data_IF_339769288414
#
_entry.id   IF_339769288414
#
_cell.length_a   1.000
_cell.length_b   1.000
_cell.length_c   1.000
_cell.angle_alpha   90.00
_cell.angle_beta   90.00
_cell.angle_gamma   90.00
#
_symmetry.space_group_name_H-M   'P 1'
#
loop_
_entity.id
_entity.type
_entity.pdbx_description
1 polymer ?
#
# COMPACT_ATOMS: atom_id res chain seq x y z
N UNK A 1 -5.51 -4.04 -25.61
CA UNK A 1 -5.46 -5.38 -25.12
C UNK A 1 -6.72 -6.41 -25.78
N UNK A 2 -6.07 -7.52 -26.31
CA UNK A 2 -6.86 -8.51 -26.45
C UNK A 2 -6.54 -9.80 -26.49
N UNK A 3 -6.79 -10.57 -25.44
CA UNK A 3 -6.80 -11.80 -25.64
C UNK A 3 -7.49 -12.53 -25.57
N UNK A 4 -7.48 -13.90 -26.93
CA UNK A 4 -8.96 -14.35 -26.86
C UNK A 4 -8.45 -15.90 -26.64
N UNK A 5 -9.44 -16.69 -26.94
CA UNK A 5 -9.49 -18.15 -26.79
C UNK A 5 -9.55 -18.61 -27.90
N UNK A 6 -8.76 -19.69 -28.16
CA UNK A 6 -8.86 -20.60 -29.73
C UNK A 6 -9.67 -22.16 -29.11
N UNK A 7 -10.16 -22.19 -30.58
CA UNK A 7 -10.78 -23.29 -30.95
C UNK A 7 -9.30 -24.52 -30.06
N UNK A 8 -9.81 -25.41 -29.12
CA UNK A 8 -9.01 -26.18 -28.15
C UNK A 8 -8.40 -25.83 -26.61
N UNK A 9 -9.06 -24.64 -26.45
CA UNK A 9 -8.95 -24.25 -25.23
C UNK A 9 -7.84 -22.93 -25.28
N UNK A 10 -6.70 -23.22 -25.95
CA UNK A 10 -5.42 -22.37 -25.79
C UNK A 10 -5.45 -20.99 -26.15
N UNK A 11 -4.62 -19.91 -25.39
CA UNK A 11 -5.02 -18.28 -25.54
C UNK A 11 -4.04 -17.84 -26.47
N UNK A 12 -4.47 -16.20 -26.95
CA UNK A 12 -3.33 -15.83 -27.81
C UNK A 12 -3.79 -14.49 -27.46
N UNK A 13 -2.46 -13.82 -26.92
CA UNK A 13 -2.17 -12.35 -26.75
C UNK A 13 -1.79 -11.57 -28.36
N UNK A 14 -2.42 -10.21 -28.24
CA UNK A 14 -2.41 -9.80 -29.18
C UNK A 14 -2.22 -8.20 -28.71
N UNK A 15 -1.21 -6.97 -28.93
CA UNK A 15 -1.09 -5.82 -28.40
C UNK A 15 -0.59 -4.92 -30.27
N UNK A 16 -0.89 -3.60 -30.01
CA UNK A 16 -0.54 -2.94 -31.01
C UNK A 16 0.49 -2.18 -29.99
N UNK A 17 1.75 -1.57 -30.61
CA UNK A 17 2.48 -0.35 -30.43
C UNK A 17 3.37 0.11 -31.15
N UNK A 18 3.61 1.57 -31.36
CA UNK A 18 4.24 2.13 -32.31
C UNK A 18 3.17 2.30 -34.00
N UNK A 19 2.33 1.87 -34.39
CA UNK A 19 1.94 1.50 -35.44
C UNK A 19 1.73 -0.11 -35.58
N UNK A 20 2.35 -0.77 -35.27
CA UNK A 20 2.65 -2.66 -35.40
C UNK A 20 1.99 -3.04 -34.43
N UNK A 21 1.57 -4.16 -35.35
CA UNK A 21 0.52 -5.49 -34.68
C UNK A 21 1.47 -6.49 -34.21
N UNK A 22 1.68 -6.59 -32.82
CA UNK A 22 2.39 -8.32 -32.17
C UNK A 22 1.36 -9.07 -31.98
N UNK A 23 1.75 -10.52 -31.97
CA UNK A 23 0.65 -11.21 -32.12
C UNK A 23 1.44 -12.75 -31.34
N UNK A 24 0.92 -13.46 -30.06
CA UNK A 24 1.62 -14.61 -29.87
C UNK A 24 0.43 -15.72 -29.59
N UNK A 25 0.60 -16.62 -30.03
CA UNK A 25 -0.62 -17.79 -29.74
C UNK A 25 0.19 -19.47 -29.09
N UNK A 26 -0.77 -20.25 -28.68
CA UNK A 26 -0.62 -21.39 -28.18
C UNK A 26 0.05 -21.22 -26.26
N UNK A 27 -0.70 -20.35 -26.28
CA UNK A 27 -0.43 -20.16 -24.54
C UNK A 27 -1.62 -21.76 -23.85
N UNK A 28 -1.19 -21.89 -22.41
CA UNK A 28 -1.98 -23.09 -21.93
C UNK A 28 -2.93 -21.95 -21.23
N UNK A 29 -2.31 -21.08 -20.80
CA UNK A 29 -3.17 -20.07 -19.88
C UNK A 29 -3.63 -18.83 -20.07
N UNK A 30 -4.35 -17.97 -19.74
CA UNK A 30 -4.48 -16.63 -20.07
C UNK A 30 -3.63 -15.45 -19.50
N UNK A 31 -3.31 -16.29 -17.84
CA UNK A 31 -1.84 -15.51 -17.05
C UNK A 31 -0.52 -15.42 -18.28
N UNK A 32 -0.31 -16.41 -19.03
CA UNK A 32 1.04 -16.88 -19.59
C UNK A 32 1.07 -15.85 -20.83
N UNK A 33 -0.25 -15.64 -21.33
CA UNK A 33 -0.71 -14.80 -22.24
C UNK A 33 -0.29 -13.55 -21.85
N UNK A 34 -0.63 -12.97 -20.92
CA UNK A 34 -0.54 -11.41 -20.19
C UNK A 34 1.08 -11.65 -20.22
N UNK A 35 1.31 -12.35 -19.75
CA UNK A 35 3.05 -12.74 -19.21
C UNK A 35 3.68 -12.40 -20.21
N UNK A 36 3.85 -12.49 -21.34
CA UNK A 36 3.98 -12.52 -22.57
C UNK A 36 4.22 -11.08 -23.17
N UNK A 37 2.88 -10.62 -23.24
CA UNK A 37 2.44 -9.24 -23.86
C UNK A 37 2.73 -8.53 -22.68
N UNK A 38 3.40 -8.43 -21.49
CA UNK A 38 4.25 -7.30 -20.51
C UNK A 38 6.01 -7.72 -20.70
N UNK A 39 5.86 -9.15 -21.05
CA UNK A 39 7.41 -9.10 -21.69
C UNK A 39 7.67 -7.82 -22.69
N UNK A 40 7.15 -8.14 -23.45
CA UNK A 40 7.52 -8.09 -25.08
C UNK A 40 7.13 -5.96 -25.13
N UNK A 41 6.45 -5.77 -24.24
CA UNK A 41 6.27 -4.36 -24.21
C UNK A 41 7.56 -3.52 -23.65
N UNK A 42 7.57 -4.58 -22.71
CA UNK A 42 8.74 -4.40 -21.79
C UNK A 42 10.29 -4.16 -22.82
N UNK A 43 10.36 -5.20 -23.36
CA UNK A 43 11.70 -5.36 -24.26
C UNK A 43 11.42 -4.48 -25.67
N UNK A 44 10.90 -3.96 -26.17
CA UNK A 44 9.99 -3.37 -27.27
C UNK A 44 10.56 -1.71 -26.55
N UNK A 45 10.55 -1.38 -25.52
CA UNK A 45 10.70 -0.24 -24.30
C UNK A 45 11.74 -0.19 -24.28
N UNK A 46 12.47 -1.10 -24.12
CA UNK A 46 13.90 -1.09 -23.76
C UNK A 46 15.02 -1.27 -24.94
N UNK A 47 14.35 -1.39 -26.38
CA UNK A 47 15.56 -1.37 -27.88
C UNK A 47 15.17 -2.65 -27.84
N UNK A 48 14.73 -3.86 -27.32
CA UNK A 48 15.33 -5.41 -27.85
C UNK A 48 14.16 -5.95 -28.94
N UNK A 49 14.21 -6.75 -29.61
CA UNK A 49 13.20 -7.23 -30.32
C UNK A 49 12.43 -8.09 -29.20
N UNK A 50 11.10 -8.85 -29.59
CA UNK A 50 10.56 -9.04 -29.25
C UNK A 50 10.08 -11.09 -29.36
N UNK A 51 10.18 -11.48 -28.27
CA UNK A 51 10.89 -12.73 -27.95
C UNK A 51 9.46 -13.49 -28.42
N UNK A 52 9.14 -14.12 -29.38
CA UNK A 52 8.08 -15.40 -29.20
C UNK A 52 8.39 -16.79 -28.47
N UNK A 53 6.94 -17.22 -28.39
CA UNK A 53 7.10 -18.65 -27.84
C UNK A 53 7.25 -19.39 -28.85
N UNK A 54 8.07 -20.32 -28.68
CA UNK A 54 8.78 -21.16 -29.99
C UNK A 54 7.31 -22.74 -30.38
N UNK A 55 6.89 -22.26 -31.30
CA UNK A 55 6.41 -23.10 -32.08
C UNK A 55 6.66 -24.58 -31.76
N UNK A 56 7.25 -25.52 -30.80
CA UNK A 56 7.23 -26.59 -31.18
C UNK A 56 6.79 -27.49 -30.13
N UNK A 57 5.69 -28.05 -31.91
CA UNK A 57 4.49 -29.01 -31.79
C UNK A 57 4.88 -30.07 -31.25
N UNK A 58 5.62 -30.74 -30.29
CA UNK A 58 6.40 -31.79 -29.83
C UNK A 58 7.05 -31.67 -28.88
N UNK A 59 7.56 -30.69 -27.93
CA UNK A 59 7.74 -30.57 -26.53
C UNK A 59 7.28 -30.69 -25.42
N UNK A 60 6.58 -31.62 -24.72
CA UNK A 60 5.62 -31.83 -23.83
C UNK A 60 7.41 -30.64 -22.95
N UNK A 61 7.03 -29.38 -22.96
CA UNK A 61 7.94 -28.61 -21.79
C UNK A 61 7.44 -29.06 -20.50
N UNK A 62 8.29 -29.55 -19.73
CA UNK A 62 8.19 -30.25 -18.61
C UNK A 62 7.76 -28.79 -18.02
N UNK A 63 6.66 -28.31 -17.39
CA UNK A 63 6.41 -27.24 -16.71
C UNK A 63 6.72 -27.02 -15.52
N UNK A 64 8.28 -26.14 -15.04
CA UNK A 64 8.69 -26.11 -14.42
C UNK A 64 7.36 -25.87 -12.88
N UNK A 65 7.78 -26.88 -11.96
CA UNK A 65 6.70 -26.93 -10.84
C UNK A 65 7.49 -26.04 -9.49
N UNK A 66 8.53 -25.81 -10.30
CA UNK A 66 9.34 -25.36 -9.19
C UNK A 66 8.58 -24.21 -7.94
N UNK A 67 8.72 -24.11 -7.14
CA UNK A 67 8.23 -23.04 -6.66
C UNK A 67 9.02 -21.05 -6.32
N UNK A 68 10.37 -21.51 -7.05
CA UNK A 68 10.95 -20.28 -7.46
C UNK A 68 10.19 -19.82 -8.71
N UNK A 69 9.96 -20.30 -9.90
CA UNK A 69 9.23 -20.71 -11.07
C UNK A 69 7.69 -19.58 -10.80
N UNK A 70 7.25 -20.32 -10.28
CA UNK A 70 5.60 -19.85 -9.89
C UNK A 70 5.87 -18.85 -8.61
N UNK A 71 6.50 -18.21 -7.98
CA UNK A 71 6.83 -16.98 -7.38
C UNK A 71 7.12 -15.73 -8.41
N UNK A 72 8.18 -15.96 -9.42
CA UNK A 72 8.73 -15.08 -9.91
C UNK A 72 7.51 -14.53 -11.48
N UNK A 73 7.13 -15.90 -11.79
CA UNK A 73 5.98 -15.59 -12.85
C UNK A 73 4.60 -14.66 -12.12
N UNK A 74 4.41 -15.12 -11.17
CA UNK A 74 3.22 -14.31 -10.03
C UNK A 74 3.81 -12.71 -9.84
N UNK A 75 5.18 -12.85 -9.60
CA UNK A 75 5.55 -11.54 -9.55
C UNK A 75 5.40 -10.55 -10.85
N UNK A 76 5.79 -11.14 -11.81
CA UNK A 76 5.81 -10.13 -13.11
C UNK A 76 4.63 -9.97 -13.39
N UNK A 77 3.20 -10.70 -13.40
CA UNK A 77 2.01 -10.41 -13.63
C UNK A 77 1.07 -9.90 -12.78
N UNK A 78 1.61 -9.36 -11.19
CA UNK A 78 0.84 -9.05 -10.22
C UNK A 78 1.35 -8.20 -9.35
N UNK A 79 2.60 -7.95 -9.53
CA UNK A 79 3.11 -7.44 -8.48
C UNK A 79 4.60 -6.40 -9.05
N UNK A 80 5.01 -6.25 -10.13
CA UNK A 80 5.93 -5.75 -10.91
C UNK A 80 5.41 -4.59 -11.00
N UNK A 81 4.33 -4.21 -11.39
CA UNK A 81 4.14 -2.63 -11.63
C UNK A 81 3.36 -2.32 -11.04
N UNK A 82 3.55 -2.59 -9.52
CA UNK A 82 2.51 -2.04 -8.35
C UNK A 82 3.40 -1.05 -7.47
N UNK A 83 2.96 -0.15 -6.91
CA UNK A 83 3.61 0.78 -5.97
C UNK A 83 4.41 0.59 -5.06
N UNK A 84 4.77 -0.86 -5.05
CA UNK A 84 5.71 -0.98 -3.44
C UNK A 84 6.24 -2.72 -4.10
N UNK A 85 6.81 -2.89 -5.49
CA UNK A 85 7.44 -4.33 -6.05
C UNK A 85 8.51 -4.92 -5.08
N UNK A 86 9.38 -3.90 -4.32
CA UNK A 86 10.44 -4.56 -3.46
C UNK A 86 10.18 -5.19 -2.51
N UNK A 87 8.59 -4.59 -1.87
CA UNK A 87 8.42 -5.26 -0.63
C UNK A 87 7.51 -6.68 -0.99
N UNK A 88 7.06 -7.02 -2.18
CA UNK A 88 6.61 -8.63 -2.98
C UNK A 88 8.13 -9.22 -3.21
N UNK A 89 9.31 -8.82 -3.19
CA UNK A 89 10.08 -9.49 -3.66
C UNK A 89 10.83 -9.82 -2.32
N UNK A 90 11.05 -9.21 -1.04
CA UNK A 90 11.70 -9.15 0.29
C UNK A 90 10.82 -10.56 0.53
N UNK A 91 9.10 -10.73 0.21
CA UNK A 91 8.21 -12.02 1.02
C UNK A 91 8.44 -12.88 0.62
N UNK A 92 8.49 -13.04 -1.15
CA UNK A 92 9.15 -14.12 -1.81
C UNK A 92 10.49 -14.52 -1.92
N UNK A 93 11.76 -14.13 -1.22
CA UNK A 93 12.58 -14.36 -0.95
C UNK A 93 12.56 -15.35 0.33
N UNK A 94 11.48 -14.80 1.40
CA UNK A 94 11.42 -15.36 2.39
C UNK A 94 11.07 -16.68 2.85
N UNK A 95 9.79 -16.68 1.41
CA UNK A 95 9.23 -17.82 1.14
C UNK A 95 10.01 -19.20 0.55
N UNK A 96 10.88 -18.52 -0.18
CA UNK A 96 12.21 -19.39 -0.77
C UNK A 96 12.62 -19.69 -0.30
N UNK A 97 13.08 -18.94 0.44
CA UNK A 97 14.31 -19.40 1.99
C UNK A 97 13.64 -20.64 3.00
N UNK A 98 12.71 -20.22 2.83
CA UNK A 98 11.91 -21.40 4.03
C UNK A 98 11.43 -22.63 3.44
N UNK A 99 10.77 -23.03 2.07
CA UNK A 99 10.11 -24.08 1.66
C UNK A 99 11.39 -24.61 0.37
N UNK A 100 12.35 -23.70 -0.02
CA UNK A 100 13.26 -24.27 -0.88
C UNK A 100 12.92 -23.91 -2.32
N UNK A 101 13.98 -23.17 -3.28
CA UNK A 101 13.27 -22.44 -4.63
C UNK A 101 12.97 -23.59 -5.09
N UNK A 102 13.72 -25.13 -5.31
CA UNK A 102 13.66 -26.08 -6.16
C UNK A 102 12.03 -27.11 -5.52
N UNK A 103 11.68 -26.81 -5.11
CA UNK A 103 10.26 -27.21 -4.10
C UNK A 103 9.22 -27.39 -5.18
N UNK A 104 8.93 -28.43 -5.45
CA UNK A 104 7.66 -28.18 -6.47
C UNK A 104 6.33 -27.46 -5.31
N UNK A 105 5.55 -27.39 -6.39
CA UNK A 105 4.88 -26.38 -5.91
C UNK A 105 3.47 -27.24 -4.98
N UNK A 106 3.51 -28.65 -5.90
CA UNK A 106 2.79 -29.43 -5.44
C UNK A 106 2.57 -30.26 -4.23
N UNK A 107 3.77 -29.71 -3.23
CA UNK A 107 4.33 -30.86 -2.47
C UNK A 107 4.09 -29.69 -1.55
N UNK A 108 3.50 -28.39 -1.58
CA UNK A 108 3.28 -27.22 -0.30
C UNK A 108 1.83 -27.53 -0.03
N UNK A 109 1.84 -28.06 1.28
CA UNK A 109 0.87 -29.06 1.82
C UNK A 109 0.10 -27.89 2.82
N UNK A 110 -1.33 -27.48 3.35
CA UNK A 110 -1.34 -27.54 4.49
C UNK A 110 -0.88 -27.25 5.73
N UNK A 111 -0.41 -28.33 6.28
CA UNK A 111 0.50 -28.88 7.43
C UNK A 111 1.69 -28.12 6.96
N UNK A 112 2.82 -28.09 5.86
CA UNK A 112 3.82 -27.40 5.86
C UNK A 112 3.24 -25.75 5.80
N UNK A 113 2.42 -25.48 5.27
CA UNK A 113 2.11 -23.57 5.64
C UNK A 113 1.80 -23.94 7.02
N UNK A 114 1.12 -24.63 8.06
CA UNK A 114 1.12 -24.24 9.63
C UNK A 114 2.41 -24.61 10.50
N UNK A 115 3.02 -25.10 10.01
CA UNK A 115 4.61 -25.54 9.80
C UNK A 115 5.39 -23.81 9.88
N UNK A 116 4.98 -23.34 9.21
CA UNK A 116 5.98 -22.30 8.65
C UNK A 116 4.92 -20.72 9.32
N UNK A 117 3.91 -21.12 9.78
CA UNK A 117 3.11 -19.95 10.32
C UNK A 117 3.50 -19.94 11.84
N UNK A 118 4.01 -21.01 12.47
CA UNK A 118 4.67 -21.57 13.42
C UNK A 118 6.19 -21.05 13.96
N UNK A 119 6.59 -21.38 13.20
CA UNK A 119 8.72 -20.76 12.47
C UNK A 119 8.39 -19.25 12.19
N UNK A 120 7.54 -18.37 12.12
CA UNK A 120 7.04 -17.19 11.58
C UNK A 120 7.07 -16.57 12.93
N UNK A 121 6.29 -16.95 14.01
CA UNK A 121 5.55 -16.61 14.92
C UNK A 121 6.81 -16.89 15.97
N UNK A 122 8.20 -18.15 16.08
CA UNK A 122 8.95 -18.10 16.34
C UNK A 122 9.95 -17.37 16.33
N UNK A 123 9.77 -16.25 15.25
CA UNK A 123 10.77 -15.29 14.73
C UNK A 123 10.18 -13.96 15.56
N UNK A 124 9.01 -14.02 16.40
CA UNK A 124 8.75 -13.03 16.79
C UNK A 124 7.82 -11.72 15.71
N UNK A 125 7.28 -12.57 14.50
CA UNK A 125 6.30 -11.65 13.61
C UNK A 125 4.80 -11.84 14.51
N UNK A 126 4.35 -10.49 14.22
CA UNK A 126 3.20 -10.34 14.29
C UNK A 126 2.22 -10.66 13.47
N UNK A 127 1.04 -11.29 14.14
CA UNK A 127 -0.14 -11.76 12.97
C UNK A 127 -0.70 -10.90 11.71
N UNK A 128 -0.60 -9.53 11.72
CA UNK A 128 -0.76 -8.88 10.59
C UNK A 128 0.42 -8.83 9.52
N UNK A 129 2.20 -9.40 9.44
CA UNK A 129 3.44 -9.56 9.45
C UNK A 129 3.05 -11.18 8.53
N UNK A 130 2.54 -11.49 9.19
CA UNK A 130 2.19 -13.21 9.04
C UNK A 130 1.44 -13.33 7.83
N UNK A 131 0.06 -12.73 7.86
CA UNK A 131 -1.05 -12.93 6.96
C UNK A 131 -0.53 -12.35 6.12
N UNK A 132 0.41 -11.28 5.90
CA UNK A 132 0.58 -10.61 4.17
C UNK A 132 1.95 -11.77 3.89
N UNK A 133 2.48 -12.27 4.37
CA UNK A 133 3.89 -13.21 3.78
C UNK A 133 2.09 -14.41 3.10
N UNK A 134 1.61 -14.89 3.58
CA UNK A 134 0.60 -15.50 3.68
C UNK A 134 -0.46 -15.88 2.60
N UNK A 135 -0.64 -14.17 2.28
CA UNK A 135 -1.09 -13.58 0.97
C UNK A 135 -0.29 -13.50 -0.33
N UNK A 136 0.89 -13.18 0.09
CA UNK A 136 1.87 -13.51 -0.99
C UNK A 136 1.89 -15.43 -1.35
N UNK A 137 1.94 -16.10 -0.78
CA UNK A 137 2.12 -17.87 -0.70
C UNK A 137 0.74 -17.91 -1.76
N UNK A 138 -0.53 -17.44 -0.74
CA UNK A 138 -1.73 -17.76 -1.21
C UNK A 138 -1.92 -17.40 -3.37
N UNK A 139 -1.70 -16.40 -3.26
CA UNK A 139 -1.51 -15.90 -4.70
C UNK A 139 -1.10 -16.50 -5.68
N UNK A 140 0.30 -17.38 -5.03
CA UNK A 140 1.04 -18.21 -6.44
C UNK A 140 0.39 -19.30 -6.01
N UNK A 141 0.30 -19.60 -5.06
CA UNK A 141 -0.80 -21.01 -5.40
C UNK A 141 -1.63 -21.20 -6.25
N UNK A 142 -2.33 -20.20 -6.20
CA UNK A 142 -4.14 -19.88 -6.68
C UNK A 142 -3.66 -19.49 -8.48
N UNK A 143 -2.13 -19.22 -8.71
CA UNK A 143 -1.82 -18.53 -10.16
C UNK A 143 -1.81 -19.72 -10.31
N UNK A 144 -0.24 -21.10 -9.85
CA UNK A 144 -0.23 -21.94 -10.11
C UNK A 144 -1.16 -23.06 -10.53
N UNK A 145 -2.63 -23.28 -9.63
CA UNK A 145 -3.81 -23.75 -9.85
C UNK A 145 -4.32 -23.34 -11.00
N UNK A 146 -4.18 -21.87 -11.53
CA UNK A 146 -5.01 -21.37 -12.51
C UNK A 146 -4.12 -22.10 -13.55
N UNK A 147 -3.35 -22.03 -13.72
CA UNK A 147 -2.21 -22.70 -15.02
C UNK A 147 -2.03 -24.07 -15.06
N UNK A 148 -1.60 -24.78 -13.84
CA UNK A 148 -1.06 -26.71 -14.32
C UNK A 148 -2.47 -27.23 -13.40
N UNK A 149 -3.42 -26.82 -12.22
CA UNK A 149 -4.58 -27.47 -11.95
C UNK A 149 -3.65 -28.68 -11.00
N UNK A 150 -3.40 -28.10 -9.74
CA UNK A 150 -2.48 -29.02 -8.67
C UNK A 150 -3.58 -29.81 -8.02
N UNK A 151 -2.36 -31.01 -7.83
CA UNK A 151 -3.42 -31.90 -7.56
C UNK A 151 -3.91 -31.80 -6.06
N UNK A 152 -3.89 -30.90 -5.07
CA UNK A 152 -4.45 -30.31 -4.25
C UNK A 152 -4.30 -28.86 -3.76
N UNK A 153 -4.85 -27.83 -3.67
CA UNK A 153 -5.02 -26.68 -3.36
C UNK A 153 -5.00 -27.02 -1.51
N UNK A 154 -3.98 -26.21 -1.20
CA UNK A 154 -3.52 -26.06 0.59
C UNK A 154 -4.74 -25.05 1.11
N UNK A 155 -5.38 -25.26 1.99
CA UNK A 155 -6.04 -24.59 3.12
C UNK A 155 -4.96 -23.42 3.50
N UNK A 156 -5.39 -22.25 3.32
CA UNK A 156 -4.50 -21.37 4.19
C UNK A 156 -4.99 -20.40 5.65
N UNK A 157 -4.68 -20.59 6.65
CA UNK A 157 -5.26 -20.17 8.22
C UNK A 157 -4.66 -19.27 8.12
N UNK A 158 -5.61 -17.86 8.19
CA UNK A 158 -4.93 -16.72 8.87
C UNK A 158 -5.05 -16.67 9.62
N UNK A 159 -4.33 -15.87 10.81
CA UNK A 159 -4.54 -15.41 11.79
C UNK A 159 -5.54 -14.22 12.56
N UNK A 160 -6.12 -14.08 13.45
CA UNK A 160 -6.78 -12.98 13.78
C UNK A 160 -5.49 -12.07 13.86
N UNK A 161 -6.16 -11.06 13.48
CA UNK A 161 -4.94 -9.67 13.74
C UNK A 161 -6.01 -9.07 14.86
N UNK A 162 -5.20 -8.32 16.08
CA UNK A 162 -5.68 -7.57 17.29
C UNK A 162 -6.21 -6.63 16.27
N UNK A 163 -7.40 -6.21 16.82
CA UNK A 163 -7.74 -4.23 16.49
C UNK A 163 -6.87 -3.78 17.24
N UNK A 164 -6.07 -2.81 15.87
CA UNK A 164 -5.53 -1.67 16.23
C UNK A 164 -5.88 -0.74 16.97
N UNK A 165 -5.40 -0.15 18.14
CA UNK A 165 -5.88 0.88 19.01
C UNK A 165 -5.50 1.99 18.49
N UNK A 166 -6.33 2.98 18.55
CA UNK A 166 -5.87 4.58 17.47
C UNK A 166 -5.06 4.89 18.61
N UNK A 167 -4.01 5.24 18.55
CA UNK A 167 -3.07 6.52 19.36
C UNK A 167 -3.24 7.45 18.43
N UNK A 168 -3.72 8.81 19.44
CA UNK A 168 -3.87 9.92 19.11
C UNK A 168 -3.05 10.57 19.96
N UNK A 169 -2.11 12.24 19.70
CA UNK A 169 -1.70 12.86 20.40
C UNK A 169 -2.43 13.96 21.06
N UNK A 170 -2.64 14.36 22.62
CA UNK A 170 -3.01 14.77 23.36
C UNK A 170 -2.41 16.02 23.37
N UNK A 171 -3.93 17.55 23.53
CA UNK A 171 -2.78 18.58 23.72
C UNK A 171 -2.07 19.01 24.27
N UNK A 172 -1.65 18.70 25.81
CA UNK A 172 -0.55 18.74 25.99
C UNK A 172 0.60 17.86 25.50
N UNK A 173 0.56 16.98 24.52
CA UNK A 173 1.74 16.29 23.88
C UNK A 173 1.90 16.83 22.68
N UNK A 174 1.32 17.95 22.62
CA UNK A 174 1.03 18.65 21.19
C UNK A 174 2.15 19.42 21.58
N UNK A 175 1.77 20.32 22.90
CA UNK A 175 2.26 20.74 23.30
C UNK A 175 3.80 20.98 23.40
N UNK A 176 4.12 19.80 23.99
CA UNK A 176 5.71 19.30 24.61
C UNK A 176 6.50 18.94 23.21
N UNK A 177 5.94 18.29 22.30
CA UNK A 177 6.01 18.24 21.26
C UNK A 177 6.83 19.56 20.53
N UNK A 178 6.08 20.65 20.28
CA UNK A 178 5.99 21.79 19.78
C UNK A 178 7.06 22.46 20.60
N UNK A 179 7.38 22.39 21.89
CA UNK A 179 8.42 23.21 22.64
C UNK A 179 10.00 22.37 22.19
N UNK A 180 9.77 21.32 22.10
CA UNK A 180 11.09 20.32 21.76
C UNK A 180 12.05 20.94 20.43
N UNK A 181 10.55 20.93 19.50
CA UNK A 181 11.06 21.09 17.84
C UNK A 181 11.58 22.58 18.24
N UNK A 182 11.18 23.58 19.23
CA UNK A 182 11.32 25.20 18.80
C UNK A 182 12.52 24.99 19.84
N UNK A 183 12.76 24.45 21.08
CA UNK A 183 14.34 24.35 21.80
C UNK A 183 15.48 23.58 20.89
N UNK A 184 14.99 22.44 20.33
CA UNK A 184 16.02 22.31 19.34
C UNK A 184 16.33 22.90 17.91
N UNK A 185 15.58 23.85 18.04
CA UNK A 185 15.97 24.26 16.18
C UNK A 185 15.75 23.79 15.26
N UNK A 186 14.44 23.04 15.28
CA UNK A 186 14.10 22.02 14.07
C UNK A 186 13.04 22.50 13.35
N UNK A 187 12.97 23.96 12.62
CA UNK A 187 12.03 24.63 12.00
C UNK A 187 11.37 23.74 10.56
N UNK A 188 12.18 22.89 10.04
CA UNK A 188 11.34 21.85 9.40
C UNK A 188 10.48 21.03 9.70
N UNK A 189 10.87 20.18 10.52
CA UNK A 189 10.26 18.94 11.28
C UNK A 189 9.08 19.47 12.09
N UNK A 190 9.17 21.20 12.62
CA UNK A 190 7.48 21.57 13.34
C UNK A 190 6.92 21.58 12.30
N UNK A 191 7.37 22.14 11.19
CA UNK A 191 6.43 22.71 9.70
C UNK A 191 5.55 21.27 9.81
N UNK A 192 6.18 20.44 9.31
CA UNK A 192 6.28 19.43 8.52
C UNK A 192 4.93 18.41 9.88
N UNK A 193 5.36 19.01 11.23
CA UNK A 193 4.06 18.20 11.88
C UNK A 193 2.76 19.08 12.42
N UNK A 194 3.39 20.29 12.18
CA UNK A 194 1.84 21.12 12.27
C UNK A 194 1.34 20.94 10.91
N UNK A 195 1.52 20.57 9.66
CA UNK A 195 0.58 20.08 8.77
C UNK A 195 0.13 19.24 9.08
N UNK A 196 0.92 17.96 9.34
CA UNK A 196 0.22 16.96 9.21
C UNK A 196 -0.98 16.55 10.41
N UNK A 197 -0.36 17.53 11.57
CA UNK A 197 -1.78 17.01 12.86
C UNK A 197 -2.73 17.94 12.41
N UNK A 198 -2.77 18.87 11.62
CA UNK A 198 -4.09 19.51 11.02
C UNK A 198 -4.66 18.92 10.08
N UNK A 199 -3.78 18.78 8.86
CA UNK A 199 -4.58 17.78 7.86
C UNK A 199 -4.50 16.45 7.83
N UNK A 200 -4.23 15.76 8.15
CA UNK A 200 -4.43 14.30 8.03
C UNK A 200 -3.77 13.91 7.15
N UNK A 201 -3.19 14.98 6.43
CA UNK A 201 -2.18 14.13 5.35
C UNK A 201 -1.47 12.69 5.80
N UNK A 202 -0.93 11.97 4.63
CA UNK A 202 0.35 11.11 4.70
C UNK A 202 0.93 11.44 5.07
N UNK A 203 2.23 10.40 5.20
CA UNK A 203 3.53 10.93 5.09
C UNK A 203 3.94 11.91 4.14
N UNK A 204 3.63 10.43 3.42
CA UNK A 204 4.69 10.44 2.01
C UNK A 204 3.44 11.86 0.68
N UNK A 205 2.33 11.99 1.13
CA UNK A 205 1.78 13.25 0.66
C UNK A 205 1.84 14.18 1.02
N UNK A 206 2.44 14.64 2.26
CA UNK A 206 2.87 15.97 2.89
C UNK A 206 4.61 15.89 2.19
N UNK A 207 5.86 14.71 1.69
CA UNK A 207 6.92 14.81 1.50
C UNK A 207 6.52 15.23 -0.66
N UNK A 208 5.90 14.94 -1.10
CA UNK A 208 5.28 15.35 -1.82
C UNK A 208 4.17 16.37 -2.30
N UNK A 209 3.91 17.10 -1.64
CA UNK A 209 2.89 18.03 -1.93
C UNK A 209 4.56 19.42 -2.46
N UNK A 210 3.57 19.92 -3.52
CA UNK A 210 4.52 21.11 -4.55
C UNK A 210 3.39 22.28 -3.79
N UNK A 211 4.07 23.77 -4.83
CA UNK A 211 3.70 24.85 -4.78
C UNK A 211 2.28 24.67 -5.46
N UNK A 212 2.17 23.81 -6.82
CA UNK A 212 0.69 24.26 -7.87
C UNK A 212 0.06 23.44 -7.16
N UNK A 213 -0.02 22.44 -5.42
CA UNK A 213 -1.44 21.83 -5.07
C UNK A 213 -1.54 22.75 -4.51
N UNK A 214 -1.25 24.13 -4.00
CA UNK A 214 -2.05 24.83 -3.02
C UNK A 214 -3.40 25.84 -3.60
N UNK A 215 -4.32 26.07 -3.83
CA UNK A 215 -5.33 26.86 -4.22
C UNK A 215 -6.24 27.13 -3.27
N UNK A 216 -6.92 28.26 -3.13
CA UNK A 216 -7.94 28.64 -2.43
C UNK A 216 -8.35 28.24 -0.70
N UNK A 217 -6.95 28.59 -0.13
CA UNK A 217 -6.84 27.55 1.30
C UNK A 217 -7.03 26.44 1.39
N UNK A 218 -6.77 25.42 0.43
CA UNK A 218 -7.21 24.42 0.18
C UNK A 218 -5.77 23.54 -0.41
N UNK A 219 -5.34 22.48 0.13
CA UNK A 219 -4.53 21.34 -0.22
C UNK A 219 -5.12 20.56 -1.04
N UNK A 220 -4.53 20.24 -2.90
CA UNK A 220 -5.25 19.65 -3.43
C UNK A 220 -4.53 18.06 -3.57
N UNK A 221 -4.44 17.08 -3.22
CA UNK A 221 -4.02 15.89 -3.14
C UNK A 221 -4.76 15.34 -4.42
N UNK A 222 -3.27 15.26 -5.42
CA UNK A 222 -4.16 14.48 -6.58
C UNK A 222 -3.39 13.29 -6.79
N UNK A 223 -2.55 12.83 -6.48
CA UNK A 223 -1.59 11.19 -6.34
C UNK A 223 -1.69 10.65 -5.52
N UNK A 224 -2.97 10.54 -4.86
CA UNK A 224 -3.54 9.09 -3.32
C UNK A 224 -2.86 8.33 -3.66
N UNK A 225 -2.81 6.89 -2.33
CA UNK A 225 -2.29 6.02 -2.43
C UNK A 225 -3.29 5.03 -2.95
N UNK A 226 -4.70 5.70 -2.80
CA UNK A 226 -6.03 5.26 -3.26
C UNK A 226 -6.52 5.43 -4.89
N UNK A 227 -6.19 6.32 -5.51
CA UNK A 227 -6.07 6.80 -6.44
C UNK A 227 -7.16 7.75 -6.79
N UNK A 228 -7.93 8.47 -6.11
CA UNK A 228 -8.69 9.25 -5.54
C UNK A 228 -8.43 10.46 -5.06
N UNK A 229 -8.43 11.49 -5.77
CA UNK A 229 -8.05 12.93 -5.90
C UNK A 229 -8.85 13.49 -4.27
N UNK A 230 -8.18 14.40 -3.34
CA UNK A 230 -9.03 14.90 -2.65
C UNK A 230 -8.47 16.48 -2.24
N UNK A 231 -9.53 17.43 -1.87
CA UNK A 231 -9.05 18.26 -1.32
C UNK A 231 -9.08 18.92 0.23
N UNK A 232 -8.30 19.11 1.19
CA UNK A 232 -8.09 19.35 2.63
C UNK A 232 -7.96 20.79 2.95
N UNK A 233 -8.69 21.35 3.54
CA UNK A 233 -8.74 23.17 3.89
C UNK A 233 -7.79 22.92 5.07
N UNK A 234 -6.65 24.22 4.78
CA UNK A 234 -6.05 24.38 5.68
C UNK A 234 -6.61 25.62 6.97
N UNK A 235 -5.81 24.73 8.08
CA UNK A 235 -6.04 25.81 9.24
C UNK A 235 -5.23 27.34 9.01
N UNK A 236 -5.89 28.25 9.57
CA UNK A 236 -5.14 29.16 9.85
C UNK A 236 -3.57 29.08 10.06
N UNK A 237 -2.61 28.57 11.06
CA UNK A 237 -1.19 27.80 11.40
C UNK A 237 -0.79 27.02 10.10
N UNK A 238 -1.39 25.99 9.19
CA UNK A 238 -0.90 25.54 7.97
C UNK A 238 -1.14 26.90 7.14
N UNK A 239 -2.18 27.62 6.96
CA UNK A 239 -1.82 28.37 5.58
C UNK A 239 -0.43 29.46 6.16
N UNK A 240 0.02 29.83 7.64
CA UNK A 240 1.01 30.51 7.74
C UNK A 240 2.47 29.64 7.74
N UNK A 241 2.13 28.36 7.72
CA UNK A 241 3.51 27.66 7.27
C UNK A 241 3.70 27.66 5.67
N UNK A 242 2.67 27.52 5.06
CA UNK A 242 2.63 26.89 3.88
C UNK A 242 2.98 28.55 2.50
N UNK A 243 2.63 29.38 3.35
CA UNK A 243 2.97 30.98 2.92
C UNK A 243 4.34 31.05 2.99
N UNK A 244 4.89 30.92 3.91
CA UNK A 244 6.33 30.86 4.49
C UNK A 244 6.98 30.31 3.40
N UNK A 245 7.03 28.43 3.63
CA UNK A 245 7.32 27.93 2.97
C UNK A 245 7.48 27.75 1.08
N UNK A 246 6.15 28.47 0.21
CA UNK A 246 5.83 28.81 -0.50
C UNK A 246 7.25 29.89 -1.07
N UNK A 247 7.28 30.84 -0.21
CA UNK A 247 8.34 31.78 -0.59
C UNK A 247 10.04 31.47 -0.28
N UNK A 248 10.10 30.86 0.58
CA UNK A 248 11.77 30.22 0.95
C UNK A 248 11.86 29.00 -0.16
N UNK A 249 11.00 28.14 -0.79
CA UNK A 249 11.06 27.05 -1.05
C UNK A 249 12.28 27.12 -2.09
N UNK A 250 13.14 26.55 -2.81
CA UNK A 250 14.16 26.59 -4.01
C UNK A 250 13.75 25.78 -4.93
N UNK A 251 12.27 24.80 -4.61
CA UNK A 251 12.28 24.14 -5.65
C UNK A 251 10.61 23.67 -5.73
N UNK A 252 10.25 23.01 -6.38
CA UNK A 252 8.83 22.72 -6.52
C UNK A 252 8.04 22.28 -5.45
N UNK A 253 9.05 21.34 -4.87
CA UNK A 253 8.42 20.86 -3.31
C UNK A 253 8.50 21.94 -2.13
N UNK A 254 6.88 21.73 -1.28
CA UNK A 254 7.01 22.45 -0.47
C UNK A 254 7.71 22.06 1.39
N UNK A 255 7.68 20.65 1.03
CA UNK A 255 8.57 19.59 2.34
C UNK A 255 9.39 18.76 1.17
N UNK A 256 10.82 19.19 1.02
CA UNK A 256 11.88 18.61 0.11
C UNK A 256 12.75 17.57 1.23
N UNK A 257 11.92 16.19 1.95
CA UNK A 257 12.15 15.68 2.83
C UNK A 257 12.14 14.18 2.23
N UNK A 258 12.61 13.05 2.63
CA UNK A 258 12.30 12.27 2.33
C UNK A 258 11.15 11.47 3.51
N UNK A 259 10.69 10.67 2.87
CA UNK A 259 9.88 10.15 4.29
C UNK A 259 10.50 9.43 4.69
N UNK A 260 11.51 9.01 4.89
CA UNK A 260 12.16 7.93 5.49
C UNK A 260 12.79 9.08 6.85
N UNK A 261 13.49 9.85 5.85
CA UNK A 261 14.49 10.87 6.89
C UNK A 261 13.66 11.60 7.64
N UNK A 262 12.03 11.64 7.42
CA UNK A 262 11.24 12.60 8.10
C UNK A 262 10.97 11.68 9.31
N UNK A 263 11.00 10.63 8.71
CA UNK A 263 10.85 9.21 10.51
C UNK A 263 11.54 9.34 11.11
N UNK A 264 12.72 8.99 10.52
CA UNK A 264 14.11 9.14 11.62
C UNK A 264 14.40 10.43 12.44
N UNK A 265 14.29 11.55 11.65
CA UNK A 265 13.80 13.19 12.83
C UNK A 265 12.73 13.19 13.90
N UNK A 266 11.85 12.40 13.34
CA UNK A 266 10.30 12.18 14.11
C UNK A 266 10.62 11.36 15.45
N UNK A 267 11.80 10.09 15.47
CA UNK A 267 11.92 8.88 15.89
C UNK A 267 12.84 9.56 16.94
N UNK A 268 13.89 10.58 17.04
CA UNK A 268 14.85 11.61 17.80
C UNK A 268 13.92 12.19 18.70
N UNK A 269 12.92 12.57 18.14
CA UNK A 269 12.10 13.70 19.11
C UNK A 269 11.15 12.66 20.06
N UNK A 270 10.67 11.76 19.56
CA UNK A 270 9.40 11.05 20.27
C UNK A 270 10.50 10.63 21.48
N UNK A 271 11.43 9.73 20.97
CA UNK A 271 12.09 8.83 21.75
C UNK A 271 12.75 9.56 23.35
N UNK A 272 12.95 11.04 22.74
CA UNK A 272 13.77 12.17 23.76
C UNK A 272 11.88 12.44 24.90
N UNK A 273 10.98 12.32 24.46
CA UNK A 273 9.69 12.24 24.85
C UNK A 273 9.08 11.51 25.48
N UNK A 274 9.43 10.19 25.64
CA UNK A 274 9.51 8.86 26.17
C UNK A 274 7.71 8.69 24.94
N UNK A 275 7.44 9.51 23.88
CA UNK A 275 6.18 8.81 23.13
C UNK A 275 6.59 7.64 22.56
N UNK A 276 7.27 6.79 22.74
CA UNK A 276 7.60 5.61 22.03
C UNK A 276 6.67 5.10 21.14
N UNK A 277 5.19 5.07 21.30
CA UNK A 277 4.04 4.67 20.62
C UNK A 277 3.63 5.61 19.79
N UNK A 278 3.98 7.07 19.47
CA UNK A 278 3.90 7.87 18.70
C UNK A 278 4.73 8.54 17.25
N UNK A 279 3.80 7.28 16.38
CA UNK A 279 4.55 7.66 15.13
C UNK A 279 3.70 8.17 14.05
N UNK A 280 4.34 8.88 13.00
CA UNK A 280 3.68 10.10 12.40
C UNK A 280 2.24 9.88 11.48
N UNK A 281 2.11 8.27 12.05
CA UNK A 281 0.62 8.21 11.25
C UNK A 281 -0.49 9.00 12.30
N UNK A 282 0.66 8.67 13.48
CA UNK A 282 -0.88 9.30 15.04
C UNK A 282 -1.16 10.42 15.01
N UNK A 283 -0.55 11.33 14.03
CA UNK A 283 -1.28 12.76 14.11
C UNK A 283 -2.00 12.56 12.86
N UNK A 284 -2.18 12.18 11.92
CA UNK A 284 -3.12 11.50 11.20
C UNK A 284 -4.64 11.32 12.15
N UNK A 285 -4.16 10.01 13.38
CA UNK A 285 -5.17 9.54 13.90
C UNK A 285 -5.98 10.89 14.44
N UNK A 286 -4.83 11.37 15.11
CA UNK A 286 -5.17 13.14 16.17
C UNK A 286 -6.11 13.87 15.05
N UNK A 287 -5.85 14.12 13.67
CA UNK A 287 -6.36 14.72 12.91
C UNK A 287 -8.45 14.19 12.94
N UNK A 288 -8.57 13.08 12.70
CA UNK A 288 -9.41 12.30 12.37
C UNK A 288 -10.35 12.22 14.15
N UNK A 289 -9.52 11.87 14.99
CA UNK A 289 -9.99 11.72 16.37
C UNK A 289 -10.69 13.23 16.86
N UNK A 290 -9.97 14.12 16.76
CA UNK A 290 -10.25 15.64 17.18
C UNK A 290 -11.28 16.08 16.53
N UNK A 291 -11.68 15.42 15.03
CA UNK A 291 -12.78 15.53 13.80
C UNK A 291 -14.23 15.23 14.52
N UNK A 292 -14.17 13.82 15.28
CA UNK A 292 -14.88 13.45 15.62
C UNK A 292 -15.54 13.28 16.83
N UNK A 293 -14.70 14.23 17.35
CA UNK A 293 -15.18 14.23 19.28
C UNK A 293 -15.43 15.99 19.60
N UNK A 294 -15.50 16.38 17.66
CA UNK A 294 -16.46 17.65 17.87
C UNK A 294 -17.08 17.65 17.09
N UNK A 295 -18.21 16.27 16.53
CA UNK A 295 -19.30 16.15 16.46
C UNK A 295 -19.12 16.17 14.92
N UNK A 296 -18.21 16.03 13.87
CA UNK A 296 -17.72 16.04 12.95
C UNK A 296 -18.24 14.77 12.04
N UNK A 297 -19.60 14.68 11.47
CA UNK A 297 -19.85 13.08 10.67
C UNK A 297 -19.24 11.87 10.11
N UNK A 298 -18.84 10.84 10.60
CA UNK A 298 -18.06 10.13 10.24
C UNK A 298 -17.81 10.08 8.76
N UNK A 299 -19.31 10.16 7.50
CA UNK A 299 -19.13 10.74 6.13
C UNK A 299 -17.88 11.59 6.06
N UNK A 300 -18.06 12.75 6.51
CA UNK A 300 -17.30 13.77 6.12
C UNK A 300 -15.98 13.44 6.72
N UNK A 301 -15.82 12.87 7.89
CA UNK A 301 -14.14 12.80 8.16
C UNK A 301 -13.68 11.57 7.02
N UNK A 302 -14.31 10.80 6.70
CA UNK A 302 -14.23 9.64 5.52
C UNK A 302 -13.03 10.65 4.31
N UNK A 303 -14.38 11.34 3.73
CA UNK A 303 -13.75 12.16 2.68
C UNK A 303 -12.09 13.16 3.45
N UNK A 304 -12.36 13.27 4.14
CA UNK A 304 -11.43 14.92 4.65
C UNK A 304 -10.06 13.21 4.31
N UNK A 305 -10.18 12.72 5.35
CA UNK A 305 -9.16 11.56 5.42
C UNK A 305 -8.96 11.02 3.87
N UNK A 306 -9.78 10.82 3.09
CA UNK A 306 -9.33 9.92 1.74
C UNK A 306 -10.09 8.14 2.25
N UNK A 307 -10.52 7.89 3.01
CA UNK A 307 -10.52 6.61 3.39
C UNK A 307 -11.20 5.91 1.97
N UNK A 308 -10.98 4.63 1.36
CA UNK A 308 -11.84 4.29 1.20
C UNK A 308 -12.59 3.28 1.08
N UNK A 309 -12.69 3.25 2.52
CA UNK A 309 -14.26 2.15 3.10
C UNK A 309 -14.23 3.07 4.00
N UNK A 310 -15.82 3.39 4.11
CA UNK A 310 -16.22 3.40 5.34
C UNK A 310 -15.67 3.12 7.16
N UNK A 311 -15.31 1.45 6.64
CA UNK A 311 -14.66 0.73 7.80
C UNK A 311 -13.49 1.21 8.36
N UNK A 312 -12.91 1.95 7.54
CA UNK A 312 -11.48 2.39 8.38
C UNK A 312 -11.87 3.41 8.83
N UNK A 313 -12.88 4.29 8.80
CA UNK A 313 -13.47 5.54 9.85
C UNK A 313 -13.91 5.19 10.76
N UNK A 314 -14.96 3.97 11.35
CA UNK A 314 -15.83 3.30 12.12
C UNK A 314 -14.26 3.54 13.21
N UNK A 315 -12.99 3.07 12.89
CA UNK A 315 -12.48 3.10 14.43
C UNK A 315 -12.52 4.08 15.36
N UNK A 316 -12.96 4.70 14.66
CA UNK A 316 -12.99 6.33 15.40
C UNK A 316 -14.56 6.49 16.16
N UNK A 317 -15.54 5.83 15.56
CA UNK A 317 -16.73 5.97 16.31
C UNK A 317 -17.48 6.17 17.67
N UNK A 318 -16.34 5.51 18.41
CA UNK A 318 -16.54 5.20 20.17
C UNK A 318 -16.31 6.68 20.62
N UNK A 319 -15.41 7.97 20.12
CA UNK A 319 -15.09 8.97 20.12
C UNK A 319 -16.08 9.97 20.16
N UNK A 320 -16.79 9.71 19.41
CA UNK A 320 -18.20 10.67 19.04
C UNK A 320 -19.13 11.00 20.12
N UNK A 321 -19.57 12.23 20.80
CA UNK A 321 -20.12 12.69 21.43
C UNK A 321 -21.42 11.78 21.72
N UNK A 322 -21.73 11.14 22.49
CA UNK A 322 -23.23 10.45 23.03
C UNK A 322 -24.41 11.33 22.80
N UNK A 323 -24.66 11.75 21.57
CA UNK A 323 -25.75 12.61 21.74
C UNK A 323 -27.44 12.07 21.29
N UNK A 324 -27.55 10.89 21.83
CA UNK A 324 -28.89 9.88 22.09
C UNK A 324 -29.91 11.14 22.08
N UNK A 325 -29.81 11.75 23.50
CA UNK A 325 -30.77 12.97 23.51
C UNK A 325 -30.84 14.01 22.70
N UNK A 326 -29.70 14.79 21.57
CA UNK A 326 -29.65 15.71 21.08
C UNK A 326 -30.84 14.75 19.60
N UNK A 327 -30.42 13.41 19.17
CA UNK A 327 -31.09 12.90 18.36
C UNK A 327 -32.85 12.35 18.80
N UNK A 328 -32.95 12.58 20.30
CA UNK A 328 -34.51 12.50 20.40
C UNK A 328 -34.97 14.05 20.68
N UNK A 329 -34.26 15.42 20.93
CA UNK A 329 -35.02 16.30 20.10
C UNK A 329 -34.78 17.00 19.00
N UNK A 330 -34.05 16.18 17.84
CA UNK A 330 -34.90 16.71 16.63
C UNK A 330 -35.92 15.45 16.20
N UNK A 331 -35.90 14.28 17.27
CA UNK A 331 -37.32 13.93 16.52
C UNK A 331 -38.69 14.41 17.75
N UNK A 332 -38.89 15.38 18.92
CA UNK A 332 -39.54 15.99 19.43
C UNK A 332 -39.80 17.44 18.19
N UNK A 333 -41.24 17.39 18.41
CA UNK A 333 -41.53 18.98 17.42
C UNK A 333 -41.14 20.12 18.72
#
# INVERSE_FOLDING_TARGET
MAISTQKGGLFTATFMTNGERFRAGGFTCEADAQIWEITARSDLKNGKGVTYPSNSSNAQTLQDTSLSYWLDKTYRLYWQDNSSPVKARHKMTEINAYFGSKTNINDITTDGIDIWISHLKGKGNANGTINRKLATLSKTLKHADECIQLRRMPIVHRKREPEGRVRFVTPEEEIAIMQTLDQWSLPDLRDSITVLIDTGLRRSELCRLTKSDVSEGMLNLWKTKNGKARSVPMTARVTEVIKRRSVTATTAKLFPVLPETLSDHWDRVRYHLELDDVVLHCFRHTTASRLVQRGVSLATVQQWMGHKTITTTLRYAHLSPKNLSDALAVLEP
#
